data_IF_418093133783
#
_entry.id   IF_418093133783
#
_cell.length_a   1.000
_cell.length_b   1.000
_cell.length_c   1.000
_cell.angle_alpha   90.00
_cell.angle_beta   90.00
_cell.angle_gamma   90.00
#
_symmetry.space_group_name_H-M   'P 1'
#
loop_
_entity.id
_entity.type
_entity.pdbx_description
1 polymer ?
#
# COMPACT_ATOMS: atom_id res chain seq x y z
N UNK A 1 -15.50 16.77 2.74
CA UNK A 1 -14.89 15.58 3.46
C UNK A 1 -13.39 15.51 3.76
N UNK A 2 -13.34 15.10 5.35
CA UNK A 2 -12.33 14.94 6.01
C UNK A 2 -11.31 13.97 6.09
N UNK A 3 -9.95 14.08 5.52
CA UNK A 3 -8.90 13.25 5.42
C UNK A 3 -8.96 11.81 6.04
N UNK A 4 -9.55 11.06 4.80
CA UNK A 4 -9.43 9.52 4.71
C UNK A 4 -8.68 9.03 4.40
N UNK A 5 -7.83 8.11 5.13
CA UNK A 5 -6.50 7.14 4.36
C UNK A 5 -7.03 6.60 3.09
N UNK A 6 -6.52 6.78 2.34
CA UNK A 6 -6.36 5.77 0.91
C UNK A 6 -4.78 6.13 0.31
N UNK A 7 -5.12 5.08 -0.60
CA UNK A 7 -3.53 4.98 -1.61
C UNK A 7 -2.79 6.24 -1.49
N UNK A 8 -3.31 7.23 -1.96
CA UNK A 8 -2.76 8.36 -2.70
C UNK A 8 -1.93 8.97 -1.79
N UNK A 9 -2.99 9.30 -0.27
CA UNK A 9 -2.65 9.98 1.07
C UNK A 9 -1.84 8.91 2.27
N UNK A 10 -1.72 7.68 1.78
CA UNK A 10 -0.68 6.72 2.61
C UNK A 10 0.57 7.04 2.02
N UNK A 11 0.61 6.62 0.45
CA UNK A 11 1.86 6.81 -0.22
C UNK A 11 2.54 8.47 -0.15
N UNK A 12 1.77 9.36 0.61
CA UNK A 12 1.99 10.62 0.62
C UNK A 12 2.70 11.03 2.37
N UNK A 13 1.93 9.82 3.05
CA UNK A 13 2.85 10.01 4.63
C UNK A 13 3.95 9.03 4.08
N UNK A 14 4.15 7.93 3.48
CA UNK A 14 5.22 7.76 3.76
C UNK A 14 6.64 7.93 2.85
N UNK A 15 5.87 9.15 2.16
CA UNK A 15 6.98 10.63 1.29
C UNK A 15 7.63 10.84 2.32
N UNK A 16 6.37 11.80 3.27
CA UNK A 16 7.16 12.64 4.20
C UNK A 16 8.01 11.92 5.42
N UNK A 17 7.62 10.95 5.99
CA UNK A 17 8.41 9.90 6.23
C UNK A 17 9.78 9.65 6.26
N UNK A 18 9.87 10.13 4.73
CA UNK A 18 11.24 10.20 3.81
C UNK A 18 11.51 8.71 3.58
N UNK A 19 10.83 7.90 3.22
CA UNK A 19 10.99 6.43 2.18
C UNK A 19 11.13 7.24 0.75
N UNK A 20 12.28 6.64 0.04
CA UNK A 20 12.12 6.23 -1.19
C UNK A 20 11.19 5.36 -2.07
N UNK A 21 11.40 5.59 -3.29
CA UNK A 21 10.46 4.79 -4.28
C UNK A 21 11.02 3.27 -3.60
N UNK A 22 12.34 2.84 -3.58
CA UNK A 22 13.17 1.57 -3.64
C UNK A 22 12.76 0.67 -2.34
N UNK A 23 13.00 2.05 -1.35
CA UNK A 23 12.49 1.50 0.45
C UNK A 23 10.81 1.04 0.13
N UNK A 24 9.97 1.98 -0.61
CA UNK A 24 8.67 1.33 -0.24
C UNK A 24 8.42 0.24 -1.17
N UNK A 25 8.99 0.31 -2.32
CA UNK A 25 8.92 -1.01 -3.08
C UNK A 25 8.96 -2.43 -2.33
N UNK A 26 9.91 -2.10 -1.11
CA UNK A 26 11.09 -2.99 -0.33
C UNK A 26 9.95 -3.14 0.52
N UNK A 27 9.01 -2.61 1.19
CA UNK A 27 8.15 -2.53 2.34
C UNK A 27 6.65 -3.45 1.90
N UNK A 28 6.09 -2.79 0.32
CA UNK A 28 5.26 -3.68 -0.14
C UNK A 28 5.75 -5.39 -0.65
N UNK A 29 7.11 -5.86 -0.89
CA UNK A 29 7.28 -6.87 -0.97
C UNK A 29 7.52 -7.37 0.10
N UNK A 30 8.51 -7.04 1.49
CA UNK A 30 7.94 -7.25 2.25
C UNK A 30 6.65 -7.65 3.49
N UNK A 31 5.61 -6.70 3.27
CA UNK A 31 4.25 -6.99 3.44
C UNK A 31 3.20 -8.17 3.01
N UNK A 32 3.85 -8.47 1.66
CA UNK A 32 2.91 -9.30 0.92
C UNK A 32 3.33 -10.87 0.82
N UNK A 33 5.21 -10.51 1.29
CA UNK A 33 5.58 -12.03 1.94
C UNK A 33 5.57 -12.46 3.09
N UNK A 34 5.05 -11.84 4.01
CA UNK A 34 5.61 -12.04 5.10
C UNK A 34 3.78 -12.07 6.12
N UNK A 35 3.14 -11.42 5.63
CA UNK A 35 1.50 -10.87 5.88
C UNK A 35 0.66 -11.46 4.58
N UNK A 36 0.88 -12.05 3.32
CA UNK A 36 -0.63 -11.62 2.63
C UNK A 36 -1.54 -11.33 2.30
N UNK A 37 -2.25 -11.70 3.67
CA UNK A 37 -3.79 -11.48 4.13
C UNK A 37 -4.00 -10.39 4.45
N UNK A 38 -2.82 -9.92 5.60
CA UNK A 38 -3.49 -8.60 6.00
C UNK A 38 -3.01 -7.51 5.11
N UNK A 39 -1.60 -8.02 3.94
CA UNK A 39 -1.60 -6.84 2.80
C UNK A 39 -2.77 -6.79 1.92
N UNK A 40 -3.79 -7.88 1.61
CA UNK A 40 -4.72 -7.52 0.60
C UNK A 40 -5.83 -6.69 2.05
N UNK A 41 -6.08 -7.04 3.22
CA UNK A 41 -7.48 -6.06 3.74
C UNK A 41 -6.90 -4.98 3.94
N UNK A 42 -5.73 -4.93 3.91
CA UNK A 42 -4.94 -2.86 3.77
C UNK A 42 -4.96 -2.73 2.86
N UNK A 43 -4.75 -2.96 1.73
CA UNK A 43 -5.31 -2.26 0.34
C UNK A 43 -6.49 -2.27 -0.11
N UNK A 44 -7.26 -3.20 0.72
CA UNK A 44 -8.87 -2.83 0.50
C UNK A 44 -9.27 -1.65 1.23
N UNK A 45 -8.82 -1.32 3.01
CA UNK A 45 -9.29 -0.43 3.82
C UNK A 45 -8.54 1.40 2.68
N UNK A 46 -7.76 1.12 1.61
CA UNK A 46 -7.05 1.83 1.50
C UNK A 46 -7.97 2.38 0.28
N UNK A 47 -9.43 1.55 0.16
CA UNK A 47 -10.11 2.04 -1.11
C UNK A 47 -9.87 1.49 -2.63
N UNK A 48 -8.95 0.45 -2.59
CA UNK A 48 -8.03 0.14 -3.60
C UNK A 48 -9.26 -1.05 -4.19
N UNK A 49 -9.35 -0.70 -6.01
CA UNK A 49 -10.44 -1.84 -6.43
C UNK A 49 -9.59 -3.30 -6.68
N UNK A 50 -10.13 -4.32 -7.16
CA UNK A 50 -9.89 -5.42 -7.14
C UNK A 50 -8.78 -5.58 -8.16
N UNK A 51 -8.98 -5.49 -9.43
CA UNK A 51 -8.08 -5.20 -10.40
C UNK A 51 -7.02 -4.71 -10.05
N UNK A 52 -6.89 -2.99 -9.54
CA UNK A 52 -5.57 -2.94 -9.00
C UNK A 52 -4.75 -3.46 -7.94
N UNK A 53 -5.60 -4.53 -6.59
CA UNK A 53 -4.90 -5.19 -5.96
C UNK A 53 -4.19 -5.92 -6.51
N UNK A 54 -4.63 -7.00 -7.29
CA UNK A 54 -4.11 -8.02 -8.30
C UNK A 54 -3.12 -7.61 -8.81
N UNK A 55 -3.05 -6.21 -9.30
CA UNK A 55 -1.83 -5.90 -10.15
C UNK A 55 -0.60 -5.49 -8.97
N UNK A 56 -0.89 -4.92 -7.74
CA UNK A 56 -0.10 -4.60 -6.93
C UNK A 56 0.52 -5.55 -6.58
N UNK A 57 -0.45 -6.52 -5.91
CA UNK A 57 0.28 -7.65 -5.13
C UNK A 57 1.17 -8.72 -6.06
N UNK A 58 1.18 -8.54 -7.27
CA UNK A 58 2.10 -8.78 -8.59
C UNK A 58 2.99 -8.25 -8.45
N UNK A 59 3.68 -7.25 -8.09
CA UNK A 59 4.51 -6.35 -8.52
C UNK A 59 5.72 -6.47 -7.41
#
# INVERSE_FOLDING_TARGET
MKNELNKDTFVQILRDCGLSDAQMTKLHQLMEKRFPESHQRFLEFLQIGDDEIAAIRQS
#
